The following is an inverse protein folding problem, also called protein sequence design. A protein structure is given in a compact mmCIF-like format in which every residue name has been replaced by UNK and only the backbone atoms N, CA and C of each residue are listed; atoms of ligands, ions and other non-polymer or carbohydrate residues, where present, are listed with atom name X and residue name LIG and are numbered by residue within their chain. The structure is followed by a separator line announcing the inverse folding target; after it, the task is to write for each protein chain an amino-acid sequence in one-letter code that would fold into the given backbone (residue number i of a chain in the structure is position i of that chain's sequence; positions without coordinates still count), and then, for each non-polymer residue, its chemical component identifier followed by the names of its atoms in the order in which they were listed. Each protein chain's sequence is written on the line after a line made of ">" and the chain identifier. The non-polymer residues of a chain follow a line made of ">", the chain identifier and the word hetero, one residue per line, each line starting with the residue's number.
data_IF_185331313139
#
_entry.id   IF_185331313139
#
_cell.length_a   1.000
_cell.length_b   1.000
_cell.length_c   1.000
_cell.angle_alpha   90.00
_cell.angle_beta   90.00
_cell.angle_gamma   90.00
#
_symmetry.space_group_name_H-M   'P 1'
#
loop_
_entity.id
_entity.type
_entity.pdbx_description
1 polymer ?
#
# COMPACT_ATOMS: atom_id res chain seq x y z
N UNK A 1 28.37 -26.79 9.60
CA UNK A 1 28.16 -25.49 8.67
C UNK A 1 27.01 -24.71 9.62
N UNK A 2 27.43 -23.69 10.34
CA UNK A 2 26.30 -22.72 11.17
C UNK A 2 25.75 -21.92 9.99
N UNK A 3 24.48 -21.68 10.26
CA UNK A 3 23.65 -20.68 9.83
C UNK A 3 24.06 -19.36 10.11
N UNK A 4 24.68 -18.84 9.16
CA UNK A 4 24.88 -17.21 9.74
C UNK A 4 23.47 -16.48 9.61
N UNK A 5 23.10 -15.95 10.73
CA UNK A 5 22.26 -15.35 11.43
C UNK A 5 22.64 -13.47 10.77
N UNK A 6 22.22 -13.42 9.11
CA UNK A 6 22.11 -12.25 8.45
C UNK A 6 21.02 -11.52 8.78
N UNK A 7 21.33 -10.30 9.41
CA UNK A 7 20.21 -9.05 9.94
C UNK A 7 19.64 -8.73 8.55
N UNK A 8 18.36 -9.06 8.68
CA UNK A 8 17.91 -8.59 6.98
C UNK A 8 17.12 -7.13 7.73
N UNK A 9 16.36 -6.91 8.65
CA UNK A 9 15.59 -5.84 9.17
C UNK A 9 16.20 -4.62 10.38
N UNK A 10 16.31 -3.17 9.97
CA UNK A 10 16.44 -2.79 10.83
C UNK A 10 15.58 -1.66 11.19
N UNK A 11 14.86 -1.72 12.55
CA UNK A 11 14.45 -0.76 12.56
C UNK A 11 14.22 0.47 13.44
N UNK A 12 14.37 1.78 13.03
CA UNK A 12 14.52 2.80 13.88
C UNK A 12 13.39 3.48 14.20
N UNK A 13 14.64 5.11 14.44
CA UNK A 13 12.86 6.09 15.23
C UNK A 13 13.11 7.19 14.12
N UNK A 14 12.34 7.91 13.37
CA UNK A 14 12.17 9.17 13.06
C UNK A 14 12.45 10.21 13.93
N UNK A 15 13.72 11.03 13.94
CA UNK A 15 14.32 11.99 14.92
C UNK A 15 13.93 13.36 14.56
N UNK A 16 13.47 13.57 12.98
CA UNK A 16 13.23 14.88 12.97
C UNK A 16 11.05 14.85 12.80
N UNK A 17 10.60 13.96 13.18
CA UNK A 17 9.08 13.55 13.14
C UNK A 17 8.42 14.99 13.05
N UNK A 18 8.50 16.29 13.68
CA UNK A 18 7.88 17.35 13.45
C UNK A 18 7.42 17.62 12.81
N UNK A 19 8.71 17.47 11.69
CA UNK A 19 9.20 18.22 10.24
C UNK A 19 8.77 17.51 9.10
N UNK A 20 8.50 16.51 9.39
CA UNK A 20 8.07 15.52 8.29
C UNK A 20 6.80 14.08 8.41
N UNK A 21 5.87 14.77 9.53
CA UNK A 21 4.70 14.52 10.11
C UNK A 21 3.91 14.92 9.13
N UNK A 22 3.04 15.50 8.26
CA UNK A 22 2.08 16.25 7.34
C UNK A 22 2.40 15.47 6.56
N UNK A 23 3.34 15.76 6.01
CA UNK A 23 4.22 14.53 4.54
C UNK A 23 3.73 13.09 5.01
N UNK A 24 4.13 12.51 5.93
CA UNK A 24 3.87 11.26 5.62
C UNK A 24 2.68 10.81 6.03
N UNK A 25 1.59 11.66 6.97
CA UNK A 25 0.20 11.74 6.61
C UNK A 25 -0.29 12.01 5.78
N UNK A 26 -0.38 12.63 4.65
CA UNK A 26 -0.67 12.94 3.40
C UNK A 26 -0.15 12.00 2.89
N UNK A 27 1.15 11.32 2.92
CA UNK A 27 1.21 9.57 1.87
C UNK A 27 0.78 8.36 2.14
N UNK A 28 0.24 8.44 3.79
CA UNK A 28 -0.71 7.39 4.43
C UNK A 28 -2.26 7.67 3.89
N UNK A 29 -2.30 8.59 3.79
CA UNK A 29 -3.98 9.04 3.70
C UNK A 29 -3.99 8.65 2.17
N UNK A 30 -3.08 9.02 1.25
CA UNK A 30 -3.55 8.51 -0.29
C UNK A 30 -3.38 7.18 -0.53
N UNK A 31 -2.19 6.09 0.63
CA UNK A 31 -2.35 4.88 0.41
C UNK A 31 -3.77 4.61 0.71
N UNK A 32 -4.32 4.99 1.98
CA UNK A 32 -5.82 4.69 2.40
C UNK A 32 -6.72 4.64 1.44
N UNK A 33 -6.50 5.92 0.54
CA UNK A 33 -7.78 6.41 -0.57
C UNK A 33 -7.17 5.12 -1.62
N UNK A 34 -6.18 4.98 -2.41
CA UNK A 34 -5.26 3.93 -3.22
C UNK A 34 -6.41 2.21 -2.91
N UNK A 35 -5.94 1.96 -1.47
CA UNK A 35 -6.39 1.05 -1.17
C UNK A 35 -8.29 0.87 -1.50
N UNK A 36 -8.80 1.86 -0.78
CA UNK A 36 -10.22 2.15 -1.21
C UNK A 36 -11.22 1.93 -2.28
N UNK A 37 -10.22 2.46 -3.61
CA UNK A 37 -10.29 2.71 -4.61
C UNK A 37 -10.35 1.27 -5.40
N UNK A 38 -9.32 0.32 -4.93
CA UNK A 38 -8.68 -1.17 -5.31
C UNK A 38 -9.93 -2.38 -4.80
N UNK A 39 -10.19 -1.85 -3.67
CA UNK A 39 -10.92 -2.36 -3.14
C UNK A 39 -12.64 -2.52 -3.71
N UNK A 40 -13.17 -1.24 -3.93
CA UNK A 40 -14.53 -1.30 -4.75
C UNK A 40 -14.21 -1.47 -6.08
N UNK A 41 -13.35 -1.69 -7.00
CA UNK A 41 -13.28 -2.09 -7.95
C UNK A 41 -13.08 -3.58 -8.02
N UNK A 42 -12.20 -4.03 -7.24
CA UNK A 42 -12.13 -6.04 -6.95
C UNK A 42 -13.50 -6.36 -6.79
N UNK A 43 -14.36 -5.24 -5.45
CA UNK A 43 -15.82 -6.22 -5.45
C UNK A 43 -16.63 -6.04 -6.68
N UNK A 44 -16.87 -4.79 -7.37
CA UNK A 44 -17.57 -4.93 -8.73
C UNK A 44 -17.07 -6.25 -9.48
N UNK A 45 -15.83 -6.42 -9.64
CA UNK A 45 -15.34 -7.40 -11.01
C UNK A 45 -15.99 -8.76 -10.19
N UNK A 46 -16.08 -9.09 -8.51
CA UNK A 46 -16.43 -10.00 -8.32
C UNK A 46 -18.06 -10.19 -8.28
N UNK A 47 -18.50 -8.93 -7.94
CA UNK A 47 -20.33 -8.94 -8.06
C UNK A 47 -20.74 -9.07 -9.63
N UNK A 48 -20.00 -8.97 -10.89
CA UNK A 48 -20.50 -8.99 -12.07
C UNK A 48 -19.84 -10.68 -12.40
N UNK A 49 -18.74 -11.25 -12.14
CA UNK A 49 -18.12 -12.50 -12.76
C UNK A 49 -17.84 -13.39 -11.56
N UNK A 50 -17.91 -13.27 -10.36
CA UNK A 50 -17.65 -14.44 -9.42
C UNK A 50 -15.96 -14.51 -9.24
N UNK A 51 -15.12 -13.89 -10.15
CA UNK A 51 -13.80 -14.06 -10.09
C UNK A 51 -13.17 -12.53 -9.10
N UNK A 52 -12.22 -13.29 -8.61
CA UNK A 52 -11.09 -11.84 -7.80
C UNK A 52 -10.10 -11.65 -9.16
N UNK A 53 -9.85 -10.06 -9.08
CA UNK A 53 -9.19 -10.01 -10.11
C UNK A 53 -7.71 -9.89 -9.17
N UNK A 54 -7.06 -10.55 -9.90
CA UNK A 54 -5.06 -10.43 -8.80
C UNK A 54 -4.91 -9.09 -8.57
N UNK A 55 -3.40 -9.33 -7.98
CA UNK A 55 -2.42 -7.70 -8.02
C UNK A 55 -2.38 -7.21 -9.22
N UNK A 56 -1.81 -8.16 -10.49
CA UNK A 56 -1.24 -7.63 -11.31
C UNK A 56 -2.41 -6.91 -12.41
N UNK A 57 -3.69 -7.24 -12.36
CA UNK A 57 -4.94 -6.90 -13.03
C UNK A 57 -5.02 -6.08 -12.63
N UNK A 58 -5.56 -5.85 -11.14
CA UNK A 58 -5.99 -4.31 -10.59
C UNK A 58 -5.05 -3.05 -10.55
N UNK A 59 -3.61 -3.43 -10.18
CA UNK A 59 -2.53 -2.66 -10.60
C UNK A 59 -2.36 -2.05 -11.87
N UNK A 60 -2.93 -3.00 -13.21
CA UNK A 60 -2.94 -2.24 -14.34
C UNK A 60 -3.52 -1.76 -15.06
N UNK A 61 -5.55 -2.04 -14.18
CA UNK A 61 -6.47 -1.54 -14.57
C UNK A 61 -6.53 0.29 -13.60
N UNK A 62 -5.73 0.51 -12.44
CA UNK A 62 -5.88 1.65 -11.92
C UNK A 62 -4.57 2.12 -12.09
N UNK A 63 -3.86 1.78 -12.68
CA UNK A 63 -2.23 2.81 -13.35
C UNK A 63 -2.48 3.94 -13.98
N UNK A 64 -3.52 4.17 -14.63
CA UNK A 64 -4.11 5.78 -14.60
C UNK A 64 -4.93 6.24 -13.73
N UNK A 65 -5.58 5.63 -12.70
CA UNK A 65 -6.26 6.26 -12.25
C UNK A 65 -5.69 7.64 -11.47
N UNK A 66 -6.57 8.53 -11.51
CA UNK A 66 -5.55 9.68 -10.50
C UNK A 66 -5.06 9.36 -9.35
N UNK A 67 -5.81 8.66 -8.22
CA UNK A 67 -5.11 8.25 -6.80
C UNK A 67 -3.99 7.33 -6.97
N UNK A 68 -3.23 6.91 -8.14
CA UNK A 68 -2.48 6.01 -7.67
C UNK A 68 -1.03 6.97 -8.44
N UNK A 69 -1.36 8.43 -9.12
CA UNK A 69 -0.41 9.42 -9.12
C UNK A 69 -0.18 10.07 -7.26
N UNK A 70 -0.93 10.09 -6.16
CA UNK A 70 -0.80 10.28 -5.08
C UNK A 70 0.49 10.16 -4.31
N UNK A 71 0.86 9.04 -4.64
CA UNK A 71 2.01 8.04 -4.13
C UNK A 71 3.36 8.12 -5.13
N UNK A 72 4.56 7.50 -4.62
CA UNK A 72 5.52 7.09 -5.76
C UNK A 72 4.99 5.72 -6.56
N UNK A 73 5.01 5.92 -7.72
CA UNK A 73 4.78 4.71 -8.32
C UNK A 73 4.19 2.95 -7.96
N UNK A 74 5.96 2.58 -7.03
CA UNK A 74 6.69 1.41 -6.76
C UNK A 74 5.64 1.30 -5.07
N UNK A 75 5.17 2.69 -4.63
CA UNK A 75 3.99 2.46 -3.28
C UNK A 75 3.03 2.44 -3.99
N UNK A 76 2.71 2.64 -5.04
CA UNK A 76 0.99 2.73 -5.70
C UNK A 76 1.18 1.12 -5.95
N UNK A 77 2.22 0.81 -6.38
CA UNK A 77 1.65 -0.78 -6.97
C UNK A 77 1.98 -1.89 -5.53
N UNK A 78 2.82 -1.14 -4.37
CA UNK A 78 2.65 -2.10 -3.27
C UNK A 78 1.60 -1.88 -2.61
N UNK A 79 0.39 -0.67 -2.40
CA UNK A 79 -0.90 -1.09 -1.72
C UNK A 79 -1.82 -2.03 -2.86
N UNK A 80 -1.79 -2.08 -3.94
CA UNK A 80 -2.37 -2.97 -4.84
C UNK A 80 -1.77 -4.33 -4.31
N UNK A 81 -0.61 -4.60 -4.61
CA UNK A 81 -0.35 -5.88 -4.44
C UNK A 81 -0.44 -6.05 -2.82
N UNK A 82 -0.45 -4.99 -1.71
CA UNK A 82 -0.95 -5.64 -0.45
C UNK A 82 -2.80 -6.36 -0.49
N UNK A 83 -3.43 -4.99 -1.37
CA UNK A 83 -5.11 -5.23 -1.27
C UNK A 83 -5.45 -6.95 -2.29
N UNK A 84 -4.21 -7.63 -3.28
CA UNK A 84 -4.71 -8.51 -4.22
C UNK A 84 -3.84 -9.86 -2.95
N UNK A 85 -2.53 -9.70 -2.51
CA UNK A 85 -2.69 -10.76 -1.77
C UNK A 85 -3.68 -10.61 -0.61
N UNK A 86 -4.13 -9.54 0.56
CA UNK A 86 -5.40 -10.13 0.93
C UNK A 86 -6.60 -10.79 0.39
N UNK A 87 -6.92 -10.40 -0.67
CA UNK A 87 -8.25 -10.80 -1.31
C UNK A 87 -8.12 -12.61 -1.51
N UNK A 88 -6.62 -12.94 -2.25
CA UNK A 88 -6.53 -14.42 -2.51
C UNK A 88 -6.61 -14.85 -1.26
N UNK A 89 -5.51 -14.72 0.40
CA UNK A 89 -6.07 -14.92 1.60
C UNK A 89 -7.16 -15.57 1.93
N UNK A 90 -8.21 -14.47 1.59
CA UNK A 90 -9.41 -14.56 1.66
C UNK A 90 -10.34 -15.78 1.30
N UNK A 91 -9.96 -15.58 -0.30
CA UNK A 91 -10.31 -16.66 -1.17
C UNK A 91 -10.03 -17.81 -0.72
N UNK A 92 -8.95 -18.40 -0.68
CA UNK A 92 -8.28 -19.50 0.34
C UNK A 92 -9.08 -20.21 1.38
N UNK A 93 -9.37 -19.08 2.46
CA UNK A 93 -10.35 -19.27 3.65
C UNK A 93 -11.62 -20.28 2.97
N UNK A 94 -12.22 -18.79 2.38
CA UNK A 94 -13.28 -19.55 1.71
C UNK A 94 -13.40 -20.49 0.70
N UNK A 95 -12.24 -21.37 0.17
CA UNK A 95 -12.36 -22.24 -0.68
C UNK A 95 -12.07 -23.28 0.52
N UNK A 96 -11.48 -23.19 1.23
CA UNK A 96 -11.15 -24.22 2.29
C UNK A 96 -11.93 -24.49 3.34
N UNK A 97 -13.88 -23.92 3.06
CA UNK A 97 -15.07 -24.69 4.03
C UNK A 97 -15.14 -23.00 5.55
N UNK A 98 -14.18 -22.19 5.14
CA UNK A 98 -14.70 -21.08 6.08
C UNK A 98 -15.40 -20.00 5.61
N UNK A 99 -16.52 -19.95 5.82
CA UNK A 99 -17.97 -19.64 5.45
C UNK A 99 -17.65 -18.28 6.06
N UNK A 100 -17.37 -17.89 7.54
CA UNK A 100 -16.81 -17.01 8.62
C UNK A 100 -15.77 -15.86 7.79
N UNK A 101 -15.12 -16.49 7.03
CA UNK A 101 -13.88 -15.44 6.75
C UNK A 101 -14.90 -14.34 5.68
N UNK A 102 -13.96 -12.73 6.39
CA UNK A 102 -14.79 -11.72 5.71
C UNK A 102 -13.72 -11.14 4.57
N UNK A 103 -14.03 -10.79 3.57
CA UNK A 103 -13.39 -10.07 2.57
C UNK A 103 -12.00 -9.05 3.33
N UNK A 104 -11.12 -8.40 2.49
CA UNK A 104 -10.28 -6.90 2.72
C UNK A 104 -11.43 -5.97 2.84
N UNK A 105 -11.42 -5.60 3.91
CA UNK A 105 -12.14 -4.53 4.67
C UNK A 105 -11.80 -2.94 3.52
N UNK A 106 -12.61 -1.59 3.70
CA UNK A 106 -12.40 -0.62 3.30
C UNK A 106 -11.19 -0.21 4.90
N UNK A 107 -10.39 0.70 4.35
CA UNK A 107 -9.65 1.52 4.88
C UNK A 107 -10.18 3.26 5.44
N UNK A 108 -11.15 2.66 5.87
CA UNK A 108 -11.79 4.10 6.51
C UNK A 108 -12.94 3.50 7.45
N UNK A 109 -13.13 4.41 8.56
CA UNK A 109 -14.06 4.24 9.86
C UNK A 109 -14.69 5.83 9.90
N UNK A 110 -16.20 5.43 9.00
CA UNK A 110 -17.16 6.67 8.65
C UNK A 110 -16.38 7.52 7.61
N UNK A 111 -16.23 8.62 7.99
CA UNK A 111 -15.65 9.85 7.23
C UNK A 111 -14.05 10.37 7.58
N UNK A 112 -13.51 9.47 8.58
CA UNK A 112 -12.31 9.19 9.11
C UNK A 112 -11.79 8.23 8.13
N UNK A 113 -10.58 8.59 8.03
CA UNK A 113 -9.59 7.33 6.59
C UNK A 113 -8.48 7.44 7.77
N UNK A 114 -8.10 6.41 8.55
CA UNK A 114 -7.08 6.01 9.27
C UNK A 114 -5.71 6.18 8.34
N UNK A 115 -4.65 6.43 8.82
CA UNK A 115 -2.85 6.32 7.85
C UNK A 115 -2.79 4.91 7.71
N UNK A 116 -2.60 4.77 6.47
CA UNK A 116 -1.73 3.09 6.14
C UNK A 116 -0.66 3.28 6.28
N UNK A 117 -0.12 2.09 7.05
CA UNK A 117 1.32 1.82 6.75
C UNK A 117 1.89 1.95 5.22
N UNK A 118 3.01 2.27 4.95
CA UNK A 118 3.44 2.56 3.44
C UNK A 118 4.51 2.14 3.71
N UNK A 119 4.65 1.11 2.41
CA UNK A 119 5.85 0.51 1.49
C UNK A 119 6.76 1.02 0.50
N UNK A 120 7.86 1.78 0.78
CA UNK A 120 8.57 2.24 -0.10
C UNK A 120 9.90 0.88 -0.63
N UNK A 121 9.27 0.73 -2.19
CA UNK A 121 10.41 0.19 -2.12
C UNK A 121 11.76 0.59 -2.84
N UNK A 122 12.72 -0.37 -3.60
CA UNK A 122 13.79 0.73 -3.70
C UNK A 122 14.13 1.83 -4.71
N UNK A 123 13.31 2.27 -5.22
CA UNK A 123 13.27 3.44 -6.44
C UNK A 123 12.61 4.29 -5.22
N UNK A 124 11.70 4.07 -3.82
CA UNK A 124 10.58 4.58 -3.48
C UNK A 124 11.41 5.71 -2.61
N UNK A 125 12.63 5.22 -2.15
CA UNK A 125 13.52 5.82 -0.96
C UNK A 125 15.22 5.77 -1.42
N UNK A 126 15.56 6.67 -0.61
CA UNK A 126 16.94 6.58 -0.95
C UNK A 126 18.46 6.91 0.47
N UNK A 127 19.22 6.38 0.52
CA UNK A 127 19.92 6.44 1.21
C UNK A 127 20.61 7.68 1.19
N UNK A 128 20.46 8.77 1.92
CA UNK A 128 21.62 10.10 1.63
C UNK A 128 22.69 9.92 3.02
N UNK A 129 24.12 9.69 1.95
CA UNK A 129 25.04 9.17 3.09
C UNK A 129 25.75 10.34 3.53
N UNK A 130 25.38 11.55 2.47
CA UNK A 130 26.31 13.09 3.04
C UNK A 130 25.20 13.87 3.93
N UNK A 131 24.41 13.48 3.97
CA UNK A 131 23.64 14.03 4.96
C UNK A 131 23.20 13.46 6.31
N UNK A 132 23.11 12.16 6.24
CA UNK A 132 23.26 10.96 7.03
C UNK A 132 21.76 10.47 7.29
N UNK A 133 21.03 11.05 6.25
CA UNK A 133 19.60 10.48 6.17
C UNK A 133 18.61 9.54 5.24
N UNK A 134 17.15 9.42 6.08
CA UNK A 134 16.91 8.94 4.12
C UNK A 134 15.74 9.45 4.17
N UNK A 135 15.43 9.44 2.41
CA UNK A 135 15.00 10.11 1.65
C UNK A 135 13.66 9.59 1.41
N UNK A 136 12.47 9.72 1.79
CA UNK A 136 11.46 9.30 0.85
C UNK A 136 11.11 9.94 -0.07
N UNK A 137 9.64 8.92 -1.40
CA UNK A 137 9.90 9.72 -2.36
C UNK A 137 8.46 9.71 -2.29
N UNK A 138 7.83 11.51 -2.87
CA UNK A 138 6.45 11.87 -3.11
C UNK A 138 5.98 11.23 -4.30
N UNK A 139 4.60 11.48 -4.12
CA UNK A 139 3.70 11.33 -5.36
C UNK A 139 3.80 12.09 -6.56
N UNK A 140 3.56 12.08 -7.42
CA UNK A 140 3.13 13.90 -8.15
C UNK A 140 2.56 14.63 -7.95
N UNK A 141 1.33 14.02 -7.39
CA UNK A 141 0.62 14.81 -7.10
C UNK A 141 0.42 15.61 -5.68
N UNK A 142 1.87 15.20 -5.13
CA UNK A 142 1.96 15.62 -3.58
C UNK A 142 3.52 16.34 -3.84
N UNK A 143 3.97 16.85 -5.30
CA UNK A 143 4.94 17.63 -4.77
C UNK A 143 4.13 19.03 -5.10
N UNK A 144 5.07 20.03 -4.49
CA UNK A 144 4.76 21.28 -4.49
C UNK A 144 5.51 21.37 -6.19
N UNK A 145 4.93 22.42 -7.01
CA UNK A 145 5.81 23.21 -8.18
C UNK A 145 6.90 24.01 -8.02
#
# INVERSE_FOLDING_TARGET
>A
MAKQVVMRTYRARICNYSQVRNDLDSLGFAASKLWNVGRWTAQRVWDECGQIPDANALMAYLKNHERYADLHSQSSQRVLQELGEAFESWYGKRRNGNTNANPPGYRKHNDDHPRSTITFKAAGFKHDTHNNRIRLSKGKNLKED
#
